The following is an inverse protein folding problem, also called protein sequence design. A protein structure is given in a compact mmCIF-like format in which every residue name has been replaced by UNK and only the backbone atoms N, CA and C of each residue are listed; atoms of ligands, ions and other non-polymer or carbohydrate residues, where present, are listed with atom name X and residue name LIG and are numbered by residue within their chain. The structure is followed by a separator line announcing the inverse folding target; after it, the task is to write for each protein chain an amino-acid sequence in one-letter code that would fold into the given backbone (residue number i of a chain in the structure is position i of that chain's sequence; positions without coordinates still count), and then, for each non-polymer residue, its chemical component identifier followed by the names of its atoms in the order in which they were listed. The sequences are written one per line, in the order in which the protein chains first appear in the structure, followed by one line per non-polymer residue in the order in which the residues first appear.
data_IF_127257961259
#
_entry.id   IF_127257961259
#
_cell.length_a   1.000
_cell.length_b   1.000
_cell.length_c   1.000
_cell.angle_alpha   90.00
_cell.angle_beta   90.00
_cell.angle_gamma   90.00
#
_symmetry.space_group_name_H-M   'P 1'
#
loop_
_entity.id
_entity.type
_entity.pdbx_description
1 polymer ?
#
# COMPACT_ATOMS: atom_id res chain seq x y z
N UNK A 1 -4.86 14.51 34.07
CA UNK A 1 -5.39 13.67 33.44
C UNK A 1 -3.59 13.21 32.55
N UNK A 2 -3.45 11.92 32.95
CA UNK A 2 -2.59 11.50 31.78
C UNK A 2 -2.70 11.39 30.37
N UNK A 3 -1.77 12.02 29.70
CA UNK A 3 -1.85 12.10 27.85
C UNK A 3 -1.79 10.76 27.41
N UNK A 4 -1.82 10.34 26.23
CA UNK A 4 -1.90 9.16 25.36
C UNK A 4 -0.46 8.72 25.59
N UNK A 5 0.36 9.09 25.49
CA UNK A 5 2.13 9.54 25.43
C UNK A 5 2.50 8.79 26.77
N UNK A 6 1.87 9.69 27.51
CA UNK A 6 2.69 9.07 29.23
C UNK A 6 1.74 8.06 29.58
N UNK A 7 0.70 7.50 29.22
CA UNK A 7 -0.24 5.97 28.98
C UNK A 7 0.95 4.82 28.44
N UNK A 8 1.11 5.24 27.01
CA UNK A 8 2.32 4.28 26.21
C UNK A 8 3.48 4.05 26.81
N UNK A 9 4.22 5.41 27.26
CA UNK A 9 5.38 5.47 27.18
C UNK A 9 5.69 4.84 28.99
N UNK A 10 4.72 4.32 29.99
CA UNK A 10 4.44 3.69 31.21
C UNK A 10 3.72 2.37 30.79
N UNK A 11 3.60 1.79 29.64
CA UNK A 11 3.29 0.40 29.92
C UNK A 11 4.66 -0.28 29.21
N UNK A 12 4.38 -1.90 29.67
CA UNK A 12 5.51 -2.55 30.14
C UNK A 12 6.09 -2.94 28.43
N UNK A 13 7.05 -3.26 27.78
CA UNK A 13 7.53 -3.38 26.64
C UNK A 13 6.98 -5.11 26.25
N UNK A 14 6.49 -4.84 25.39
CA UNK A 14 6.58 -6.20 24.24
C UNK A 14 7.77 -7.03 24.26
N UNK A 15 7.90 -8.29 24.51
CA UNK A 15 8.66 -9.04 24.03
C UNK A 15 9.29 -9.16 23.13
N UNK A 16 10.58 -8.70 22.93
CA UNK A 16 11.51 -8.78 21.76
C UNK A 16 11.64 -9.65 20.59
N UNK A 17 11.54 -11.09 21.33
CA UNK A 17 11.43 -12.10 20.70
C UNK A 17 10.09 -12.27 19.47
N UNK A 18 9.33 -11.67 19.97
CA UNK A 18 7.83 -12.48 19.36
C UNK A 18 7.32 -10.79 17.85
N UNK A 19 7.64 -11.71 17.29
CA UNK A 19 6.95 -11.41 16.16
C UNK A 19 5.76 -10.35 15.97
N UNK A 20 5.99 -9.40 15.86
CA UNK A 20 4.55 -8.32 15.90
C UNK A 20 4.25 -7.63 14.62
N UNK A 21 3.09 -7.91 14.09
CA UNK A 21 3.17 -6.67 13.01
C UNK A 21 2.62 -5.74 13.62
N UNK A 22 3.54 -4.56 13.59
CA UNK A 22 3.38 -3.24 14.43
C UNK A 22 2.15 -2.23 13.71
N UNK A 23 1.58 -2.73 12.65
CA UNK A 23 0.55 -1.86 11.99
C UNK A 23 -0.60 -2.28 12.77
N UNK A 24 -0.18 -3.61 12.58
CA UNK A 24 -1.96 -4.61 13.41
C UNK A 24 -1.53 -4.46 14.87
N UNK A 25 -1.04 -3.89 15.31
CA UNK A 25 -0.36 -3.74 16.91
C UNK A 25 -1.23 -2.17 17.06
N UNK A 26 -1.03 -1.08 16.21
CA UNK A 26 -1.71 -0.13 16.29
C UNK A 26 -3.05 0.17 16.07
N UNK A 27 -3.46 -0.80 15.25
CA UNK A 27 -4.87 -1.59 14.39
C UNK A 27 -5.49 -1.83 15.99
N UNK A 28 -5.03 -2.81 16.64
CA UNK A 28 -5.83 -3.38 17.96
C UNK A 28 -6.08 -2.39 18.91
N UNK A 29 -4.42 -1.54 19.35
CA UNK A 29 -4.56 -0.28 20.42
C UNK A 29 -5.22 0.89 19.96
N UNK A 30 -6.01 1.23 19.01
CA UNK A 30 -6.39 2.62 18.78
C UNK A 30 -7.38 3.19 19.05
N UNK A 31 -8.18 1.87 19.76
CA UNK A 31 -9.48 2.55 21.47
C UNK A 31 -8.88 3.52 22.19
N UNK A 32 -7.34 2.76 22.47
CA UNK A 32 -6.81 3.17 23.88
C UNK A 32 -6.08 4.41 23.42
N UNK A 33 -5.61 4.43 22.24
CA UNK A 33 -4.58 5.57 22.18
C UNK A 33 -5.09 5.97 20.31
N UNK A 34 -6.52 6.97 20.21
CA UNK A 34 -6.74 6.85 18.80
C UNK A 34 -5.65 8.15 17.98
N UNK A 35 -5.30 8.56 19.19
CA UNK A 35 -4.36 10.13 18.43
C UNK A 35 -2.97 9.28 17.98
N UNK A 36 -2.13 8.69 18.74
CA UNK A 36 -1.13 8.10 18.72
C UNK A 36 -1.00 6.82 17.87
N UNK A 37 -2.42 6.05 17.55
CA UNK A 37 -2.31 5.07 16.64
C UNK A 37 -2.13 5.45 15.21
N UNK A 38 -3.37 6.88 15.10
CA UNK A 38 -3.42 7.61 14.00
C UNK A 38 -1.76 8.32 13.06
N UNK A 39 -1.12 8.76 13.91
CA UNK A 39 0.25 9.15 14.08
C UNK A 39 1.27 7.72 13.52
N UNK A 40 1.07 7.09 14.22
CA UNK A 40 1.92 5.70 13.86
C UNK A 40 1.64 5.00 12.62
N UNK A 41 0.20 5.09 12.56
CA UNK A 41 -0.32 4.89 10.94
C UNK A 41 0.20 5.64 10.23
N UNK A 42 0.47 6.68 10.22
CA UNK A 42 0.91 7.49 9.26
C UNK A 42 2.60 7.46 8.62
N UNK A 43 3.15 7.35 9.98
CA UNK A 43 4.33 7.29 10.16
C UNK A 43 4.93 6.04 9.38
N UNK A 44 4.78 4.85 10.13
CA UNK A 44 5.23 3.51 10.06
C UNK A 44 4.99 3.04 8.21
N UNK A 45 3.71 3.46 7.69
CA UNK A 45 3.00 3.21 6.61
C UNK A 45 4.08 3.43 5.67
N UNK A 46 5.35 4.87 5.87
CA UNK A 46 6.12 5.24 4.61
C UNK A 46 6.87 3.84 4.41
N UNK A 47 7.28 3.92 3.39
CA UNK A 47 8.27 2.87 2.68
C UNK A 47 9.55 3.30 2.86
N UNK A 48 10.50 3.09 3.59
CA UNK A 48 11.57 3.10 4.17
C UNK A 48 12.64 2.99 3.20
N UNK A 49 12.23 2.43 1.96
CA UNK A 49 13.59 1.97 1.31
C UNK A 49 12.69 2.77 -0.46
N UNK A 50 13.82 3.17 -1.13
CA UNK A 50 13.41 3.56 -2.84
C UNK A 50 13.81 2.71 -3.49
N UNK A 51 13.78 1.29 -3.14
CA UNK A 51 13.60 -0.49 -4.22
C UNK A 51 12.30 -0.57 -3.57
N UNK A 52 11.30 0.13 -3.28
CA UNK A 52 10.00 0.42 -3.11
C UNK A 52 9.63 1.15 -4.79
N UNK A 53 10.03 2.31 -4.84
CA UNK A 53 9.58 3.20 -5.96
C UNK A 53 10.44 2.25 -7.13
N UNK A 54 11.72 2.19 -6.99
CA UNK A 54 12.37 1.50 -7.87
C UNK A 54 11.78 0.35 -8.90
N UNK A 55 11.19 -0.87 -7.65
CA UNK A 55 10.29 -1.88 -8.31
C UNK A 55 8.94 -1.56 -8.73
N UNK A 56 8.54 -0.69 -8.24
CA UNK A 56 7.38 0.29 -9.65
C UNK A 56 8.02 1.12 -10.74
N UNK A 57 9.04 1.63 -10.52
CA UNK A 57 9.64 2.16 -11.96
C UNK A 57 10.26 0.80 -13.07
N UNK A 58 10.48 0.07 -12.92
CA UNK A 58 11.10 -1.20 -13.30
C UNK A 58 9.72 -2.19 -13.88
N UNK A 59 8.93 -1.99 -13.08
CA UNK A 59 7.75 -2.72 -13.53
C UNK A 59 6.50 -1.60 -14.67
N UNK A 60 6.91 -0.37 -14.15
CA UNK A 60 6.57 0.39 -15.22
C UNK A 60 7.22 0.73 -16.55
N UNK A 61 8.54 0.24 -16.56
CA UNK A 61 9.61 0.06 -17.81
C UNK A 61 8.98 -1.16 -18.28
N UNK A 62 8.58 -2.46 -18.06
CA UNK A 62 8.05 -3.43 -18.37
C UNK A 62 6.99 -3.60 -19.18
N UNK A 63 5.91 -2.40 -18.83
CA UNK A 63 4.77 -2.30 -19.42
C UNK A 63 5.33 -1.56 -20.40
N UNK A 64 6.27 -0.70 -21.02
CA UNK A 64 6.00 0.14 -21.51
C UNK A 64 7.30 -0.26 -22.99
N UNK A 65 7.56 -1.55 -22.48
CA UNK A 65 8.53 -1.71 -23.70
C UNK A 65 7.97 -2.18 -25.19
N UNK A 66 6.64 -2.70 -25.19
CA UNK A 66 5.75 -3.04 -26.08
C UNK A 66 5.04 -2.60 -26.45
N UNK A 67 4.19 -1.55 -26.30
CA UNK A 67 2.89 -0.86 -26.64
C UNK A 67 3.48 0.86 -26.83
N UNK A 68 4.99 1.18 -26.95
CA UNK A 68 4.99 2.16 -26.88
C UNK A 68 5.08 2.83 -28.62
N UNK A 69 4.08 3.82 -29.08
CA UNK A 69 4.38 4.87 -29.23
C UNK A 69 3.36 6.50 -28.85
N UNK A 70 2.45 6.62 -27.98
CA UNK A 70 1.52 6.95 -28.23
C UNK A 70 0.83 6.89 -26.77
N UNK A 71 1.49 6.77 -25.88
CA UNK A 71 0.80 6.90 -24.64
C UNK A 71 1.36 8.00 -23.96
N UNK A 72 0.50 8.92 -23.11
CA UNK A 72 0.87 10.42 -22.76
C UNK A 72 1.18 9.61 -21.46
N UNK A 73 1.51 10.55 -20.56
CA UNK A 73 2.46 10.41 -18.74
C UNK A 73 1.06 9.76 -18.31
N UNK A 74 0.11 10.39 -18.14
CA UNK A 74 -1.44 9.68 -17.36
C UNK A 74 -2.12 8.90 -17.98
N UNK A 75 -1.83 8.52 -18.88
CA UNK A 75 -2.44 7.35 -19.45
C UNK A 75 -1.06 6.04 -18.04
N UNK A 76 0.02 5.98 -18.74
CA UNK A 76 0.91 5.37 -18.10
C UNK A 76 0.37 5.12 -16.17
N UNK A 77 0.80 6.66 -15.88
CA UNK A 77 0.29 6.53 -14.41
C UNK A 77 -1.13 5.88 -13.95
N UNK A 78 -2.21 6.23 -14.80
CA UNK A 78 -3.31 5.40 -14.45
C UNK A 78 -3.23 3.98 -14.45
N UNK A 79 -2.48 3.28 -15.67
CA UNK A 79 -2.47 1.99 -15.81
C UNK A 79 -1.50 1.70 -14.83
N UNK A 80 -0.39 1.71 -14.29
CA UNK A 80 0.16 1.61 -13.32
C UNK A 80 -0.65 1.78 -12.16
N UNK A 81 -1.45 2.59 -11.12
CA UNK A 81 -2.33 2.76 -10.35
C UNK A 81 -3.20 1.16 -10.15
N UNK A 82 -3.89 1.39 -11.54
CA UNK A 82 -5.26 0.24 -11.63
C UNK A 82 -4.57 -0.71 -11.76
N UNK A 83 -3.14 -1.30 -11.97
CA UNK A 83 -2.48 -2.51 -11.98
C UNK A 83 -2.20 -2.70 -10.50
N UNK A 84 -1.53 -1.83 -9.79
CA UNK A 84 -1.33 -1.96 -7.95
C UNK A 84 -2.38 -2.56 -7.17
N UNK A 85 -3.94 -1.63 -7.32
CA UNK A 85 -5.27 -1.41 -6.94
C UNK A 85 -5.55 -2.79 -6.78
N UNK A 86 -5.48 -3.74 -8.85
CA UNK A 86 -6.22 -4.87 -8.76
C UNK A 86 -4.99 -5.80 -8.15
N UNK A 87 -3.99 -5.80 -7.87
CA UNK A 87 -2.95 -6.93 -7.13
C UNK A 87 -3.68 -6.66 -5.50
N UNK A 88 -3.98 -5.69 -4.56
CA UNK A 88 -4.42 -5.57 -3.73
C UNK A 88 -5.45 -6.19 -3.42
N UNK A 89 -6.24 -5.89 -4.32
CA UNK A 89 -8.02 -6.72 -4.73
C UNK A 89 -7.76 -8.51 -5.06
N UNK A 90 -7.86 -8.97 -4.14
CA UNK A 90 -7.59 -10.62 -4.34
C UNK A 90 -9.06 -11.00 -4.84
N UNK A 91 -9.38 -10.32 -6.28
CA UNK A 91 -10.06 -11.09 -6.74
C UNK A 91 -9.39 -11.37 -8.41
N UNK A 92 -9.31 -12.17 -8.84
CA UNK A 92 -8.21 -12.33 -10.05
C UNK A 92 -9.46 -11.89 -11.23
N UNK A 93 -8.70 -10.17 -11.95
CA UNK A 93 -9.99 -9.95 -12.43
C UNK A 93 -9.42 -10.52 -14.17
N UNK A 94 -10.08 -11.44 -14.89
CA UNK A 94 -10.39 -12.26 -16.24
C UNK A 94 -10.82 -11.34 -17.24
N UNK A 95 -9.18 -10.60 -17.52
CA UNK A 95 -8.93 -9.36 -18.68
C UNK A 95 -9.71 -10.02 -19.58
N UNK A 96 -9.90 -12.15 -20.10
CA UNK A 96 -10.29 -12.24 -21.26
C UNK A 96 -12.17 -11.97 -21.83
N UNK A 97 -12.75 -11.94 -20.61
CA UNK A 97 -14.15 -11.16 -20.93
C UNK A 97 -14.66 -9.90 -21.55
N UNK A 98 -13.67 -8.79 -21.10
CA UNK A 98 -13.23 -7.45 -21.92
C UNK A 98 -13.17 -7.47 -22.88
N UNK A 99 -12.77 -8.52 -23.72
CA UNK A 99 -12.09 -7.81 -24.96
C UNK A 99 -13.19 -8.25 -26.04
N UNK A 100 -14.05 -9.15 -25.91
CA UNK A 100 -15.10 -9.67 -26.26
C UNK A 100 -16.51 -8.22 -26.31
N UNK A 101 -16.47 -7.63 -25.37
CA UNK A 101 -17.56 -6.48 -25.07
C UNK A 101 -16.56 -5.15 -26.00
N UNK A 102 -15.56 -5.17 -26.72
CA UNK A 102 -15.12 -4.39 -27.18
C UNK A 102 -15.32 -4.27 -29.09
N UNK A 103 -15.05 -5.98 -29.17
CA UNK A 103 -15.28 -6.22 -30.60
C UNK A 103 -16.61 -6.14 -31.41
N UNK A 104 -17.55 -5.73 -30.10
CA UNK A 104 -18.99 -5.46 -30.66
C UNK A 104 -19.46 -4.10 -30.50
N UNK A 105 -18.33 -3.13 -30.71
CA UNK A 105 -18.67 -1.47 -31.19
C UNK A 105 -17.83 -1.13 -32.50
#
# INVERSE_FOLDING_TARGET
SKSELEKYLAEDSEDPDKKIDILGWWKENSSRFPILANMARDILAIPITTVASESAFSTSGRILDDLRTSLTPFMVQALVCTQDWLRRSTDPVDIKENLEELEVL
#
